data_IF_396867418792
#
_entry.id   IF_396867418792
#
_cell.length_a   1.000
_cell.length_b   1.000
_cell.length_c   1.000
_cell.angle_alpha   90.00
_cell.angle_beta   90.00
_cell.angle_gamma   90.00
#
_symmetry.space_group_name_H-M   'P 1'
#
loop_
_entity.id
_entity.type
_entity.pdbx_description
1 polymer ?
#
# COMPACT_ATOMS: atom_id res chain seq x y z
N UNK A 1 31.42 27.52 23.46
CA UNK A 1 30.87 27.24 24.81
C UNK A 1 29.31 26.81 25.07
N UNK A 2 28.33 26.85 23.97
CA UNK A 2 26.90 26.59 23.90
C UNK A 2 26.55 25.26 23.71
N UNK A 3 28.18 24.69 22.55
CA UNK A 3 27.68 23.51 22.13
C UNK A 3 28.18 22.69 23.10
N UNK A 4 29.02 22.81 24.16
CA UNK A 4 28.99 21.91 25.36
C UNK A 4 28.29 21.50 26.66
N UNK A 5 27.34 22.39 26.66
CA UNK A 5 26.47 22.34 27.71
C UNK A 5 24.93 21.38 26.87
N UNK A 6 25.05 21.69 25.82
CA UNK A 6 23.74 20.98 25.10
C UNK A 6 24.13 19.25 25.27
N UNK A 7 25.26 19.05 24.87
CA UNK A 7 25.95 17.31 24.89
C UNK A 7 25.67 17.15 26.37
N UNK A 8 25.96 17.79 27.60
CA UNK A 8 26.13 17.12 29.00
C UNK A 8 24.45 17.35 29.11
N UNK A 9 23.98 18.17 28.29
CA UNK A 9 22.35 17.98 28.86
C UNK A 9 21.57 16.95 27.99
N UNK A 10 21.77 16.48 27.19
CA UNK A 10 21.60 15.42 26.41
C UNK A 10 21.93 13.90 27.18
N UNK A 11 23.00 14.41 27.64
CA UNK A 11 23.23 13.07 28.59
C UNK A 11 22.99 12.68 29.95
N UNK A 12 22.34 13.53 30.19
CA UNK A 12 22.21 13.24 31.35
C UNK A 12 20.79 12.99 31.60
N UNK A 13 19.74 13.20 30.32
CA UNK A 13 18.30 12.44 30.11
C UNK A 13 18.31 11.41 29.79
N UNK A 14 19.84 10.50 29.37
CA UNK A 14 19.71 9.42 28.97
C UNK A 14 19.98 8.36 29.72
N UNK A 15 20.54 8.70 30.94
CA UNK A 15 21.03 8.04 31.92
C UNK A 15 20.18 7.31 32.99
N UNK A 16 18.30 7.91 32.73
CA UNK A 16 17.67 7.62 33.68
C UNK A 16 16.77 6.34 33.45
N UNK A 17 17.01 5.53 32.76
CA UNK A 17 16.43 4.19 32.77
C UNK A 17 17.31 3.21 32.97
N UNK A 18 18.03 2.94 33.61
CA UNK A 18 18.08 1.51 34.65
C UNK A 18 18.04 2.28 36.19
N UNK A 19 16.51 2.31 36.57
CA UNK A 19 15.76 2.28 38.03
C UNK A 19 15.50 1.28 37.95
N UNK A 20 16.23 0.52 38.98
CA UNK A 20 16.13 -0.50 39.44
C UNK A 20 15.21 -0.84 40.40
N UNK A 21 13.88 -1.47 39.04
CA UNK A 21 12.46 -1.41 39.72
C UNK A 21 12.43 -2.15 41.15
N UNK A 22 11.84 -1.76 42.02
CA UNK A 22 12.17 -2.58 43.35
C UNK A 22 10.58 -3.02 42.96
N UNK A 23 10.59 -4.07 42.64
CA UNK A 23 9.10 -5.13 42.86
C UNK A 23 7.81 -4.38 43.54
N UNK A 24 8.54 -4.18 44.74
CA UNK A 24 7.18 -3.38 46.18
C UNK A 24 6.92 -2.24 45.75
N UNK A 25 8.07 -1.32 45.08
CA UNK A 25 7.50 -0.20 44.65
C UNK A 25 6.03 -0.16 43.22
N UNK A 26 6.53 -1.34 42.42
CA UNK A 26 5.79 -1.53 41.51
C UNK A 26 4.10 -1.85 42.21
N UNK A 27 3.92 -3.15 42.83
CA UNK A 27 2.78 -3.05 43.91
C UNK A 27 1.91 -1.79 44.40
N UNK A 28 2.70 -0.86 44.67
CA UNK A 28 2.35 0.40 45.60
C UNK A 28 1.59 0.83 44.60
N UNK A 29 2.58 1.34 43.56
CA UNK A 29 2.08 2.02 42.64
C UNK A 29 1.15 1.67 41.30
N UNK A 30 0.79 0.69 41.79
CA UNK A 30 -0.74 -0.12 41.61
C UNK A 30 0.19 -1.21 39.60
N UNK A 31 1.10 -1.26 39.66
CA UNK A 31 1.56 -1.77 38.11
C UNK A 31 2.10 -2.82 38.63
N UNK A 32 0.83 -3.85 38.77
CA UNK A 32 1.00 -5.41 39.16
C UNK A 32 1.27 -6.08 37.95
N UNK A 33 0.72 -6.01 36.65
CA UNK A 33 1.30 -6.76 36.06
C UNK A 33 2.81 -6.74 35.78
N UNK A 34 3.29 -5.27 35.75
CA UNK A 34 4.85 -5.24 35.83
C UNK A 34 5.35 -6.34 36.91
N UNK A 35 4.85 -5.72 37.85
CA UNK A 35 5.73 -6.85 38.95
C UNK A 35 5.30 -8.25 39.59
N UNK A 36 4.62 -8.67 38.79
CA UNK A 36 4.07 -10.27 38.44
C UNK A 36 5.41 -10.53 37.04
N UNK A 37 5.22 -9.62 36.67
CA UNK A 37 6.22 -10.39 35.42
C UNK A 37 7.64 -10.07 36.10
N UNK A 38 7.96 -9.14 36.28
CA UNK A 38 9.68 -9.15 36.96
C UNK A 38 9.38 -10.45 38.08
N UNK A 39 8.60 -10.22 38.89
CA UNK A 39 8.66 -11.02 40.28
C UNK A 39 8.68 -12.92 39.77
N UNK A 40 7.86 -13.43 38.83
CA UNK A 40 8.34 -14.76 37.75
C UNK A 40 9.43 -14.92 36.83
N UNK A 41 10.10 -13.90 36.69
CA UNK A 41 10.97 -13.99 35.80
C UNK A 41 12.25 -14.19 37.14
N UNK A 42 12.44 -13.58 38.32
CA UNK A 42 13.52 -13.08 39.23
C UNK A 42 13.35 -14.73 40.16
N UNK A 43 11.93 -15.30 39.86
CA UNK A 43 11.85 -16.54 40.73
C UNK A 43 12.37 -17.53 40.49
N UNK A 44 11.71 -17.90 38.87
CA UNK A 44 12.79 -18.97 37.96
C UNK A 44 13.71 -19.07 38.39
N UNK A 45 15.06 -18.51 38.70
CA UNK A 45 15.91 -18.67 39.14
C UNK A 45 16.52 -19.23 40.48
N UNK A 46 18.14 -19.39 40.87
CA UNK A 46 18.38 -20.98 41.55
C UNK A 46 17.58 -20.21 43.06
N UNK A 47 17.78 -18.88 43.34
CA UNK A 47 17.58 -18.33 45.03
C UNK A 47 15.77 -17.65 44.51
N UNK A 48 14.88 -18.08 45.61
CA UNK A 48 13.46 -17.91 45.62
C UNK A 48 13.80 -16.70 46.93
N UNK A 49 14.34 -15.44 46.20
CA UNK A 49 14.07 -14.55 47.34
C UNK A 49 12.87 -14.04 47.70
N UNK A 50 12.31 -13.69 49.37
CA UNK A 50 11.10 -13.40 49.76
C UNK A 50 10.68 -12.32 48.94
N UNK A 51 11.34 -11.05 49.19
CA UNK A 51 10.45 -9.48 48.72
C UNK A 51 10.32 -10.31 47.24
N UNK A 52 10.64 -10.85 46.04
CA UNK A 52 9.76 -11.46 44.84
C UNK A 52 8.60 -12.18 45.05
N UNK A 53 8.98 -12.88 46.51
CA UNK A 53 7.59 -14.08 46.45
C UNK A 53 6.59 -13.35 47.31
N UNK A 54 6.36 -12.20 48.19
CA UNK A 54 5.63 -11.27 48.31
C UNK A 54 4.91 -10.42 47.42
N UNK A 55 6.30 -9.82 46.87
CA UNK A 55 5.07 -8.75 45.90
C UNK A 55 4.41 -9.85 44.80
N UNK A 56 4.78 -11.23 44.38
CA UNK A 56 4.34 -11.80 43.43
C UNK A 56 2.43 -12.17 43.98
N UNK A 57 2.64 -12.61 45.26
CA UNK A 57 1.66 -12.86 45.73
C UNK A 57 0.54 -11.61 45.98
N UNK A 58 0.88 -10.66 46.93
CA UNK A 58 0.25 -9.03 46.58
C UNK A 58 0.22 -8.55 45.16
N UNK A 59 0.52 -8.40 44.55
CA UNK A 59 0.40 -7.89 43.48
C UNK A 59 -0.85 -8.75 42.60
N UNK A 60 -0.50 -10.05 42.47
CA UNK A 60 -1.66 -11.00 41.86
C UNK A 60 -3.07 -11.02 42.54
N UNK A 61 -2.75 -11.24 43.84
CA UNK A 61 -4.18 -10.83 44.81
C UNK A 61 -5.12 -9.68 44.40
N UNK A 62 -4.28 -8.71 44.21
CA UNK A 62 -4.85 -7.27 43.87
C UNK A 62 -5.15 -7.32 42.61
N UNK A 63 -4.44 -7.44 41.63
CA UNK A 63 -5.16 -7.44 40.14
C UNK A 63 -6.30 -8.21 39.97
N UNK A 64 -5.90 -9.46 40.36
CA UNK A 64 -7.01 -10.55 40.13
C UNK A 64 -8.38 -9.91 40.77
N UNK A 65 -8.35 -9.47 42.16
CA UNK A 65 -9.28 -8.91 42.88
C UNK A 65 -10.46 -7.35 42.12
N UNK A 66 -9.30 -6.94 41.41
CA UNK A 66 -9.78 -5.63 40.39
C UNK A 66 -10.65 -5.84 39.61
N UNK A 67 -9.52 -7.20 38.58
CA UNK A 67 -10.41 -7.40 37.11
C UNK A 67 -11.88 -8.42 37.70
N UNK A 68 -12.02 -9.20 38.77
CA UNK A 68 -12.93 -9.84 39.27
C UNK A 68 -14.08 -8.99 39.38
N UNK A 69 -13.82 -7.52 39.94
CA UNK A 69 -14.87 -6.69 40.37
C UNK A 69 -15.27 -5.94 39.26
N UNK A 70 -14.18 -5.60 38.08
CA UNK A 70 -15.03 -5.27 37.03
C UNK A 70 -15.71 -6.54 36.13
N UNK A 71 -15.44 -7.80 36.27
CA UNK A 71 -16.18 -9.02 35.44
C UNK A 71 -17.61 -8.71 36.16
N UNK A 72 -17.76 -8.68 37.17
CA UNK A 72 -18.92 -8.28 38.46
C UNK A 72 -19.82 -7.30 38.30
N UNK A 73 -19.50 -6.41 37.63
CA UNK A 73 -20.32 -5.03 36.88
C UNK A 73 -20.27 -5.07 35.62
N UNK A 74 -19.24 -5.53 34.77
CA UNK A 74 -19.69 -5.82 33.30
C UNK A 74 -21.23 -6.93 33.54
N UNK A 75 -21.50 -7.82 34.21
CA UNK A 75 -22.20 -9.10 33.78
C UNK A 75 -23.61 -8.75 34.18
N UNK A 76 -23.49 -7.40 34.81
CA UNK A 76 -24.89 -6.70 34.98
C UNK A 76 -25.81 -5.95 33.91
N UNK A 77 -24.55 -5.83 32.47
CA UNK A 77 -25.04 -5.63 31.36
C UNK A 77 -25.34 -5.63 30.15
N UNK A 78 -26.51 -5.45 29.27
CA UNK A 78 -26.72 -6.33 28.19
C UNK A 78 -26.41 -5.75 26.81
N UNK A 79 -24.88 -5.50 27.20
CA UNK A 79 -24.18 -4.74 25.88
C UNK A 79 -23.05 -5.70 25.37
N UNK A 80 -23.23 -6.49 24.42
CA UNK A 80 -21.99 -7.27 23.89
C UNK A 80 -20.82 -6.67 24.23
N UNK A 81 -20.46 -5.69 24.01
CA UNK A 81 -18.78 -4.92 24.07
C UNK A 81 -17.88 -5.31 26.26
N UNK A 82 -19.74 -4.83 26.68
CA UNK A 82 -19.02 -5.31 28.01
C UNK A 82 -18.77 -7.02 28.25
N UNK A 83 -19.75 -7.66 27.34
CA UNK A 83 -18.96 -9.19 27.37
C UNK A 83 -17.92 -9.57 27.11
N UNK A 84 -17.52 -8.94 25.88
CA UNK A 84 -16.08 -8.93 25.26
C UNK A 84 -15.11 -8.40 26.14
N UNK A 85 -15.51 -7.62 26.81
CA UNK A 85 -14.22 -7.31 27.82
C UNK A 85 -13.74 -7.81 29.01
N UNK A 86 -15.11 -8.98 29.19
CA UNK A 86 -15.02 -9.89 30.44
C UNK A 86 -14.38 -10.71 30.01
N UNK A 87 -14.87 -11.32 28.31
CA UNK A 87 -13.63 -12.57 27.69
C UNK A 87 -12.19 -11.90 27.63
N UNK A 88 -11.70 -10.87 27.31
CA UNK A 88 -10.05 -10.47 27.26
C UNK A 88 -9.65 -10.52 28.89
N UNK A 89 -10.48 -10.06 30.07
CA UNK A 89 -10.22 -9.38 30.90
C UNK A 89 -10.00 -11.20 31.94
N UNK A 90 -10.58 -12.05 31.62
CA UNK A 90 -10.89 -13.35 31.99
C UNK A 90 -9.23 -13.89 31.72
N UNK A 91 -9.23 -14.12 30.50
CA UNK A 91 -7.81 -14.15 29.72
C UNK A 91 -6.64 -13.76 30.08
N UNK A 92 -6.91 -12.42 30.83
CA UNK A 92 -5.57 -11.43 30.94
C UNK A 92 -5.15 -12.24 32.93
N UNK A 93 -6.40 -13.13 33.37
CA UNK A 93 -6.31 -13.46 34.64
C UNK A 93 -5.69 -14.81 34.51
N UNK A 94 -6.28 -15.54 33.52
CA UNK A 94 -5.63 -17.01 32.70
C UNK A 94 -4.27 -16.60 32.78
N UNK A 95 -3.48 -15.68 31.87
CA UNK A 95 -2.71 -15.47 31.25
C UNK A 95 -1.68 -15.47 32.66
N UNK A 96 -2.01 -14.74 33.84
CA UNK A 96 -1.31 -14.69 35.12
C UNK A 96 -0.98 -15.48 35.60
N UNK A 97 -1.99 -16.76 36.00
CA UNK A 97 -1.89 -17.81 36.43
C UNK A 97 -1.23 -18.82 36.09
N UNK A 98 -1.11 -19.23 34.50
CA UNK A 98 -0.08 -20.09 34.07
C UNK A 98 1.54 -19.59 34.58
N UNK A 99 1.53 -18.13 34.36
CA UNK A 99 2.90 -17.61 34.79
C UNK A 99 3.19 -17.85 36.57
N UNK A 100 2.33 -18.07 37.03
CA UNK A 100 2.29 -18.58 38.53
C UNK A 100 2.64 -20.00 38.78
N UNK A 101 2.15 -20.68 38.09
CA UNK A 101 1.19 -22.68 38.44
C UNK A 101 2.76 -22.99 38.26
N UNK A 102 3.59 -22.65 37.40
CA UNK A 102 5.00 -23.27 37.20
C UNK A 102 5.43 -22.98 38.49
N UNK A 103 5.85 -22.22 39.50
CA UNK A 103 6.26 -21.95 40.03
C UNK A 103 5.96 -22.53 41.77
N UNK A 104 4.36 -23.35 41.82
CA UNK A 104 3.84 -23.78 42.51
C UNK A 104 4.43 -24.98 43.10
N UNK A 105 4.65 -25.51 44.29
CA UNK A 105 4.69 -24.76 45.43
C UNK A 105 5.46 -23.94 45.29
N UNK A 106 5.31 -22.33 45.86
CA UNK A 106 6.16 -21.49 45.77
C UNK A 106 6.61 -20.80 47.61
N UNK A 107 7.64 -21.45 47.90
CA UNK A 107 8.35 -21.05 49.39
C UNK A 107 9.67 -20.29 49.35
N UNK A 108 10.26 -19.22 49.95
CA UNK A 108 10.95 -18.02 50.11
C UNK A 108 12.07 -18.66 50.61
N UNK A 109 13.43 -18.49 50.26
CA UNK A 109 14.60 -18.77 50.96
C UNK A 109 14.64 -18.74 52.49
N UNK A 110 13.65 -18.46 53.32
CA UNK A 110 14.00 -17.65 54.39
C UNK A 110 11.96 -19.02 54.86
N UNK A 111 11.93 -19.55 54.04
CA UNK A 111 10.39 -20.07 54.55
C UNK A 111 9.27 -19.58 54.74
N UNK A 112 9.26 -18.18 54.11
CA UNK A 112 7.75 -17.89 53.99
C UNK A 112 7.03 -18.49 52.66
N UNK A 113 5.86 -19.10 52.77
CA UNK A 113 5.16 -19.61 51.61
C UNK A 113 3.96 -18.61 51.14
N UNK A 114 4.03 -18.76 50.28
CA UNK A 114 2.91 -17.72 49.47
C UNK A 114 1.49 -18.49 49.29
N UNK A 115 0.39 -18.10 49.36
CA UNK A 115 -0.80 -18.49 48.45
C UNK A 115 -1.38 -18.11 47.28
N UNK A 116 -1.59 -18.71 46.87
CA UNK A 116 -2.87 -18.06 45.39
C UNK A 116 -3.79 -18.51 45.30
N UNK A 117 -4.78 -17.64 45.17
CA UNK A 117 -6.37 -18.48 44.88
C UNK A 117 -6.80 -18.18 43.40
N UNK A 118 -6.68 -19.45 42.80
CA UNK A 118 -6.94 -19.57 41.15
C UNK A 118 -8.58 -19.28 41.18
N UNK A 119 -8.80 -18.42 39.95
CA UNK A 119 -10.05 -18.10 39.23
C UNK A 119 -10.09 -19.81 38.24
N UNK A 120 -11.72 -19.90 37.97
CA UNK A 120 -12.18 -20.76 37.12
C UNK A 120 -12.46 -19.93 35.89
N UNK A 121 -11.60 -19.80 35.39
CA UNK A 121 -11.72 -18.58 33.78
C UNK A 121 -12.11 -19.10 33.20
N UNK A 122 -12.13 -20.76 32.41
CA UNK A 122 -12.95 -20.92 31.67
C UNK A 122 -13.92 -21.28 31.66
N UNK A 123 -14.81 -21.38 32.93
CA UNK A 123 -15.78 -21.26 33.42
C UNK A 123 -16.56 -19.52 32.46
N UNK A 124 -15.55 -18.66 33.27
CA UNK A 124 -15.99 -16.90 32.93
C UNK A 124 -16.08 -16.66 31.55
N UNK A 125 -15.48 -17.67 30.98
CA UNK A 125 -15.27 -17.18 29.47
C UNK A 125 -16.39 -18.19 28.47
N UNK A 126 -16.35 -19.16 29.01
CA UNK A 126 -17.70 -19.58 28.32
C UNK A 126 -19.09 -19.21 28.55
N UNK A 127 -19.27 -19.07 29.76
CA UNK A 127 -20.56 -18.31 30.22
C UNK A 127 -20.74 -16.67 29.29
N UNK A 128 -19.71 -16.18 29.29
CA UNK A 128 -19.49 -14.43 28.42
C UNK A 128 -19.82 -14.64 27.08
N UNK A 129 -19.11 -15.90 26.44
CA UNK A 129 -19.14 -16.12 24.87
C UNK A 129 -20.57 -16.66 24.76
N UNK A 130 -21.22 -17.28 25.14
CA UNK A 130 -22.84 -17.65 25.12
C UNK A 130 -23.29 -16.61 25.50
N UNK A 131 -23.07 -15.90 26.37
CA UNK A 131 -24.35 -14.45 26.37
C UNK A 131 -23.98 -13.42 25.10
N UNK A 132 -22.71 -13.03 24.54
CA UNK A 132 -22.29 -11.77 23.63
C UNK A 132 -22.64 -12.82 22.58
N UNK A 133 -22.86 -14.47 22.12
CA UNK A 133 -23.30 -14.05 20.78
C UNK A 133 -24.69 -14.36 20.91
N UNK A 134 -25.01 -14.70 22.00
CA UNK A 134 -27.19 -14.46 22.27
C UNK A 134 -27.17 -12.95 21.84
N UNK A 135 -26.52 -12.15 22.38
CA UNK A 135 -26.86 -10.50 22.50
C UNK A 135 -26.53 -10.43 20.67
N UNK A 136 -25.52 -10.75 20.30
CA UNK A 136 -25.23 -10.93 18.51
C UNK A 136 -26.36 -11.15 17.42
N UNK A 137 -26.55 -12.11 18.01
CA UNK A 137 -27.70 -12.95 17.38
C UNK A 137 -29.32 -12.15 17.04
N UNK A 138 -29.86 -11.30 18.30
CA UNK A 138 -30.75 -10.59 18.05
C UNK A 138 -30.04 -9.41 17.45
N UNK A 139 -29.17 -8.64 17.56
CA UNK A 139 -28.83 -7.60 16.80
C UNK A 139 -28.99 -8.42 14.78
N UNK A 140 -28.16 -10.21 15.12
CA UNK A 140 -28.11 -10.39 13.46
C UNK A 140 -29.51 -10.64 12.49
N UNK A 141 -30.34 -10.93 14.01
CA UNK A 141 -32.12 -10.59 12.70
C UNK A 141 -32.63 -9.60 12.42
N UNK A 142 -32.45 -8.67 13.08
CA UNK A 142 -32.55 -7.54 12.03
C UNK A 142 -32.28 -6.37 11.56
N UNK A 143 -30.79 -6.78 11.56
CA UNK A 143 -29.77 -7.05 10.40
C UNK A 143 -30.17 -7.18 8.79
N UNK A 144 -30.64 -8.83 9.68
CA UNK A 144 -30.68 -9.99 7.73
C UNK A 144 -32.46 -9.58 7.66
N UNK A 145 -33.23 -9.36 8.61
CA UNK A 145 -34.59 -8.60 7.98
C UNK A 145 -34.49 -7.44 7.46
N UNK A 146 -33.63 -5.78 7.98
CA UNK A 146 -33.33 -5.39 6.58
C UNK A 146 -32.64 -5.37 5.54
N UNK A 147 -31.68 -6.57 5.59
CA UNK A 147 -30.65 -7.18 3.99
C UNK A 147 -31.76 -7.95 3.62
N UNK A 148 -32.51 -8.32 3.45
CA UNK A 148 -33.26 -8.94 2.49
C UNK A 148 -34.40 -8.17 2.13
N UNK A 149 -34.76 -7.15 2.71
CA UNK A 149 -35.65 -6.14 2.40
C UNK A 149 -34.90 -5.20 1.24
N UNK A 150 -33.97 -5.36 1.23
CA UNK A 150 -32.90 -4.65 0.47
C UNK A 150 -31.97 -3.65 0.80
N UNK A 151 -31.72 -3.20 2.10
CA UNK A 151 -30.27 -2.93 2.35
C UNK A 151 -28.91 -3.47 2.23
N UNK A 152 -28.19 -2.73 1.41
CA UNK A 152 -27.32 -3.52 1.19
C UNK A 152 -26.52 -3.17 2.49
N UNK A 153 -26.34 -2.22 3.04
CA UNK A 153 -25.12 -1.87 4.31
C UNK A 153 -25.70 -2.87 5.75
N UNK A 154 -26.86 -2.94 5.50
CA UNK A 154 -27.29 -3.80 6.69
C UNK A 154 -27.05 -5.71 6.18
N UNK A 155 -26.70 -5.87 4.92
CA UNK A 155 -25.84 -7.38 4.67
C UNK A 155 -24.48 -7.27 4.96
N UNK A 156 -23.63 -5.95 4.92
CA UNK A 156 -22.49 -6.02 5.17
C UNK A 156 -21.96 -6.11 6.48
N UNK A 157 -22.87 -5.61 7.14
CA UNK A 157 -22.87 -5.54 9.03
C UNK A 157 -23.61 -6.82 8.90
N UNK A 158 -24.42 -7.26 9.03
CA UNK A 158 -24.64 -8.77 8.67
C UNK A 158 -23.37 -9.72 8.54
N UNK A 159 -23.09 -9.65 7.57
CA UNK A 159 -22.05 -10.56 6.85
C UNK A 159 -20.45 -10.52 8.22
N UNK A 160 -20.33 -9.20 8.62
CA UNK A 160 -19.01 -8.72 9.16
C UNK A 160 -19.42 -9.44 10.90
N UNK A 161 -20.53 -9.37 11.59
CA UNK A 161 -21.20 -9.58 12.36
C UNK A 161 -20.79 -11.44 12.35
N UNK A 162 -21.28 -12.14 11.32
CA UNK A 162 -21.12 -13.37 11.28
C UNK A 162 -19.61 -13.54 11.36
N UNK A 163 -18.87 -13.01 10.54
CA UNK A 163 -17.18 -13.55 10.77
C UNK A 163 -17.22 -12.98 12.18
N UNK A 164 -17.59 -12.21 13.05
CA UNK A 164 -16.98 -11.35 14.25
C UNK A 164 -17.25 -12.73 15.34
N UNK A 165 -18.79 -13.20 15.54
CA UNK A 165 -19.09 -14.21 16.15
C UNK A 165 -18.34 -15.31 16.13
N UNK A 166 -17.87 -15.81 14.92
CA UNK A 166 -16.77 -17.12 14.21
C UNK A 166 -15.74 -16.68 15.28
N UNK A 167 -15.22 -15.84 15.46
CA UNK A 167 -13.89 -15.46 15.64
C UNK A 167 -13.90 -15.16 17.60
N UNK A 168 -14.95 -15.27 17.99
CA UNK A 168 -15.20 -14.98 19.11
C UNK A 168 -15.50 -16.49 19.79
N UNK A 169 -16.35 -17.67 19.41
CA UNK A 169 -16.66 -19.09 19.10
C UNK A 169 -16.45 -19.49 17.88
N UNK A 170 -15.14 -20.38 18.06
CA UNK A 170 -15.32 -21.25 16.55
C UNK A 170 -16.70 -22.10 16.81
N UNK A 171 -17.17 -22.46 17.18
CA UNK A 171 -18.28 -23.54 17.14
C UNK A 171 -19.33 -23.05 15.91
N UNK A 172 -19.42 -21.44 16.03
CA UNK A 172 -20.70 -20.56 15.95
C UNK A 172 -20.04 -20.49 14.30
N UNK A 173 -20.88 -21.86 13.76
CA UNK A 173 -21.41 -21.40 12.28
C UNK A 173 -22.57 -21.76 11.39
N UNK A 174 -22.80 -20.60 10.26
CA UNK A 174 -23.63 -20.00 9.66
C UNK A 174 -23.28 -20.12 8.11
N UNK A 175 -22.63 -20.98 7.31
CA UNK A 175 -22.04 -20.68 5.91
C UNK A 175 -23.12 -19.99 4.99
N UNK A 176 -24.37 -20.56 4.78
CA UNK A 176 -25.41 -20.33 4.35
C UNK A 176 -25.60 -18.78 4.56
N UNK A 177 -26.23 -18.92 5.37
CA UNK A 177 -26.21 -17.60 5.40
C UNK A 177 -25.32 -16.33 5.76
N UNK A 178 -24.49 -16.60 5.98
CA UNK A 178 -23.28 -15.84 5.42
C UNK A 178 -22.78 -15.59 3.68
N UNK A 179 -22.79 -16.51 2.94
CA UNK A 179 -23.11 -16.18 1.53
C UNK A 179 -24.13 -15.79 1.20
N UNK A 180 -25.61 -15.70 1.54
CA UNK A 180 -26.61 -14.88 1.23
C UNK A 180 -26.12 -13.61 1.75
N UNK A 181 -26.20 -13.11 2.95
CA UNK A 181 -25.20 -11.93 3.19
C UNK A 181 -24.40 -11.55 2.31
N UNK A 182 -23.31 -12.05 2.39
CA UNK A 182 -22.39 -11.97 1.03
C UNK A 182 -22.86 -11.35 -0.30
N UNK A 183 -24.15 -12.41 -0.85
CA UNK A 183 -24.63 -11.94 -2.55
C UNK A 183 -25.25 -10.43 -1.80
N UNK A 184 -25.95 -10.39 -1.02
CA UNK A 184 -27.19 -8.96 -0.58
C UNK A 184 -26.37 -7.77 -1.24
N UNK A 185 -25.14 -7.97 0.00
CA UNK A 185 -23.99 -6.83 0.24
C UNK A 185 -23.57 -6.44 -1.06
N UNK A 186 -23.20 -7.11 -2.65
CA UNK A 186 -22.76 -6.74 -3.44
C UNK A 186 -23.12 -6.11 -3.92
N UNK A 187 -22.71 -4.85 -4.64
CA UNK A 187 -23.26 -3.97 -5.57
C UNK A 187 -22.51 -4.49 -6.91
N UNK A 188 -23.73 -4.39 -7.86
CA UNK A 188 -23.49 -4.72 -9.21
C UNK A 188 -23.13 -3.83 -10.32
N UNK A 189 -22.07 -3.10 -10.99
CA UNK A 189 -21.76 -2.12 -11.92
C UNK A 189 -21.70 -2.90 -12.71
N UNK A 190 -22.33 -1.97 -13.55
CA UNK A 190 -22.16 -1.79 -15.18
C UNK A 190 -21.10 -1.14 -15.86
N UNK A 191 -20.33 -1.27 -16.43
CA UNK A 191 -19.56 -0.48 -17.08
C UNK A 191 -19.58 0.03 -18.41
N UNK A 192 -19.83 0.84 -18.81
CA UNK A 192 -20.24 1.43 -20.26
C UNK A 192 -18.94 1.86 -20.95
N UNK A 193 -18.85 1.66 -22.86
CA UNK A 193 -17.76 2.74 -23.16
C UNK A 193 -18.91 2.92 -24.56
N UNK A 194 -19.26 4.60 -24.25
CA UNK A 194 -19.50 5.26 -25.31
C UNK A 194 -18.15 5.88 -26.26
N UNK A 195 -18.46 5.31 -27.81
CA UNK A 195 -17.75 6.43 -28.46
C UNK A 195 -18.63 7.51 -28.75
N UNK A 196 -18.49 8.58 -28.94
CA UNK A 196 -19.08 9.72 -28.82
C UNK A 196 -18.22 10.67 -29.79
N UNK A 197 -16.87 10.08 -30.16
CA UNK A 197 -15.42 10.79 -31.42
C UNK A 197 -15.81 10.36 -32.57
N UNK A 198 -15.49 10.68 -33.50
CA UNK A 198 -15.27 10.40 -35.29
C UNK A 198 -14.32 9.97 -35.44
N UNK A 199 -13.51 9.19 -34.15
CA UNK A 199 -12.51 8.26 -34.72
C UNK A 199 -13.07 6.85 -34.97
N UNK A 200 -12.34 5.89 -35.26
CA UNK A 200 -12.51 4.75 -35.12
C UNK A 200 -11.58 3.67 -34.00
N UNK A 201 -12.43 3.42 -33.33
CA UNK A 201 -11.83 2.52 -31.79
C UNK A 201 -11.54 1.01 -32.61
N UNK A 202 -10.79 0.24 -32.58
CA UNK A 202 -10.58 -1.12 -33.13
C UNK A 202 -10.72 -1.88 -31.92
N UNK A 203 -11.54 -2.36 -32.19
CA UNK A 203 -12.34 -3.54 -30.77
C UNK A 203 -11.30 -4.27 -30.23
N UNK A 204 -10.07 -4.71 -30.05
CA UNK A 204 -9.19 -4.63 -29.38
C UNK A 204 -9.04 -3.90 -28.35
N UNK A 205 -8.63 -2.87 -28.62
CA UNK A 205 -8.89 -1.72 -27.42
C UNK A 205 -9.66 -1.73 -26.76
N UNK A 206 -11.01 -2.01 -26.97
CA UNK A 206 -12.09 -2.00 -26.26
C UNK A 206 -11.88 -3.26 -25.17
N UNK A 207 -11.50 -4.16 -25.78
CA UNK A 207 -11.13 -5.24 -24.87
C UNK A 207 -9.92 -5.55 -23.74
N UNK A 208 -8.95 -4.50 -24.71
CA UNK A 208 -7.97 -4.42 -23.39
C UNK A 208 -8.08 -3.28 -22.42
N UNK A 209 -8.97 -2.47 -22.61
CA UNK A 209 -9.70 -1.34 -21.95
C UNK A 209 -9.90 -2.21 -20.75
N UNK A 210 -11.47 -3.05 -20.98
CA UNK A 210 -12.43 -3.57 -20.38
C UNK A 210 -11.62 -4.69 -19.80
N UNK A 211 -10.44 -5.60 -20.18
CA UNK A 211 -9.57 -6.90 -19.48
C UNK A 211 -8.95 -6.77 -18.17
N UNK A 212 -9.33 -7.49 -16.95
CA UNK A 212 -8.45 -7.79 -16.13
C UNK A 212 -8.70 -6.68 -14.81
N UNK A 213 -8.82 -5.61 -15.06
CA UNK A 213 -8.82 -4.46 -13.77
C UNK A 213 -9.94 -4.68 -12.75
N UNK A 214 -11.08 -4.58 -13.17
CA UNK A 214 -12.57 -5.09 -12.65
C UNK A 214 -12.77 -6.08 -12.06
N UNK A 215 -12.11 -7.28 -12.70
CA UNK A 215 -12.52 -8.79 -12.57
C UNK A 215 -12.21 -9.42 -10.64
N UNK A 216 -10.57 -8.55 -10.56
CA UNK A 216 -9.20 -9.21 -9.57
C UNK A 216 -9.63 -7.72 -8.24
N UNK A 217 -10.24 -6.49 -8.92
CA UNK A 217 -10.24 -5.20 -7.50
C UNK A 217 -11.07 -4.72 -7.24
N UNK A 218 -12.46 -4.70 -7.34
CA UNK A 218 -13.44 -4.30 -6.97
C UNK A 218 -13.26 -4.97 -5.38
N UNK A 219 -12.90 -4.08 -4.62
CA UNK A 219 -13.13 -4.73 -2.89
C UNK A 219 -14.02 -5.76 -2.79
N UNK A 220 -14.34 -6.17 -1.37
CA UNK A 220 -15.02 -6.90 -1.46
C UNK A 220 -16.59 -6.60 -1.49
N UNK A 221 -17.36 -5.96 -1.61
CA UNK A 221 -18.58 -5.62 -1.88
C UNK A 221 -18.97 -5.34 -3.49
N UNK A 222 -17.78 -5.00 -3.99
CA UNK A 222 -18.41 -4.51 -5.76
C UNK A 222 -18.07 -5.90 -6.53
N UNK A 223 -18.79 -5.40 -7.66
CA UNK A 223 -18.93 -6.69 -8.88
C UNK A 223 -19.37 -5.71 -9.79
N UNK A 224 -18.59 -5.64 -10.92
CA UNK A 224 -18.34 -5.10 -12.43
C UNK A 224 -18.63 -5.89 -13.28
N UNK A 225 -19.17 -5.75 -14.35
CA UNK A 225 -20.01 -6.16 -15.42
C UNK A 225 -19.48 -5.10 -16.87
N UNK A 226 -19.22 -5.99 -17.90
CA UNK A 226 -18.78 -5.35 -19.31
C UNK A 226 -19.74 -5.60 -20.21
N UNK A 227 -21.15 -5.91 -19.87
CA UNK A 227 -21.72 -6.45 -20.66
C UNK A 227 -23.03 -6.85 -19.91
N UNK A 228 -24.36 -6.17 -20.38
CA UNK A 228 -25.76 -6.61 -19.80
C UNK A 228 -25.98 -8.30 -19.36
N UNK A 229 -26.26 -8.56 -18.22
CA UNK A 229 -26.56 -9.51 -18.02
C UNK A 229 -27.92 -9.73 -17.50
N UNK A 230 -28.51 -10.99 -18.34
CA UNK A 230 -30.18 -10.86 -18.64
C UNK A 230 -30.47 -11.24 -17.31
N UNK A 231 -31.65 -10.71 -16.75
CA UNK A 231 -32.26 -10.23 -15.05
C UNK A 231 -31.24 -9.83 -13.94
N UNK A 232 -30.15 -9.26 -14.69
CA UNK A 232 -29.40 -8.65 -13.27
C UNK A 232 -30.02 -7.19 -13.48
N UNK A 233 -30.41 -6.79 -12.85
CA UNK A 233 -30.34 -5.15 -12.43
C UNK A 233 -29.60 -4.64 -11.56
N UNK A 234 -28.68 -3.52 -12.49
CA UNK A 234 -27.05 -2.80 -12.22
C UNK A 234 -27.90 -2.02 -10.76
N UNK A 235 -27.01 -1.75 -10.26
CA UNK A 235 -27.43 -0.82 -9.34
C UNK A 235 -26.69 0.78 -9.66
N UNK A 236 -25.33 0.59 -10.07
CA UNK A 236 -24.67 1.85 -10.36
C UNK A 236 -24.23 1.09 -12.33
N UNK A 237 -24.45 2.66 -12.70
CA UNK A 237 -23.51 2.31 -14.17
C UNK A 237 -22.19 3.34 -14.30
N UNK A 238 -21.25 3.37 -14.56
CA UNK A 238 -19.96 3.51 -15.02
C UNK A 238 -19.65 4.05 -16.37
N UNK A 239 -20.03 5.06 -17.12
CA UNK A 239 -19.96 5.34 -18.36
C UNK A 239 -18.85 6.09 -18.48
N UNK A 240 -17.98 5.36 -19.56
CA UNK A 240 -17.11 6.25 -20.22
C UNK A 240 -16.82 6.61 -21.69
N UNK A 241 -16.79 7.88 -21.26
CA UNK A 241 -17.89 8.67 -22.96
C UNK A 241 -16.74 9.36 -23.64
N UNK A 242 -16.29 8.66 -24.86
CA UNK A 242 -15.24 8.89 -25.19
C UNK A 242 -15.37 10.14 -26.07
N UNK A 243 -14.70 11.33 -25.75
CA UNK A 243 -15.47 13.01 -26.42
C UNK A 243 -14.68 13.10 -27.81
N UNK A 244 -13.60 12.73 -27.51
CA UNK A 244 -12.73 13.46 -28.78
C UNK A 244 -11.06 12.74 -29.00
N UNK A 245 -11.38 12.08 -30.35
CA UNK A 245 -9.69 11.23 -30.38
C UNK A 245 -9.04 12.88 -31.69
N UNK A 246 -8.05 13.17 -31.48
CA UNK A 246 -7.23 13.82 -32.50
C UNK A 246 -6.15 13.65 -32.29
N UNK A 247 -5.68 12.68 -33.99
CA UNK A 247 -4.44 12.45 -33.82
C UNK A 247 -3.65 13.44 -35.10
N UNK A 248 -1.97 13.92 -34.93
CA UNK A 248 -2.02 14.63 -35.55
C UNK A 248 -1.09 14.27 -37.27
N UNK A 249 -1.01 15.06 -37.67
CA UNK A 249 -0.07 14.62 -39.11
C UNK A 249 1.25 14.41 -39.02
N UNK A 250 1.82 13.68 -39.49
CA UNK A 250 3.45 13.29 -39.28
C UNK A 250 3.90 14.70 -39.15
N UNK A 251 4.69 14.83 -38.52
CA UNK A 251 5.89 16.05 -38.13
C UNK A 251 7.02 15.85 -38.32
N UNK A 252 8.00 16.28 -38.62
CA UNK A 252 8.95 16.74 -39.26
C UNK A 252 10.09 17.78 -39.24
N UNK A 253 11.03 18.22 -38.31
CA UNK A 253 11.57 19.30 -38.12
C UNK A 253 13.49 19.30 -38.24
N UNK A 254 13.67 19.55 -39.75
CA UNK A 254 15.18 19.57 -39.76
C UNK A 254 16.26 20.58 -38.93
N UNK A 255 16.92 20.26 -38.55
CA UNK A 255 17.92 20.92 -37.75
C UNK A 255 19.30 20.69 -38.45
N UNK A 256 20.41 22.20 -37.87
CA UNK A 256 21.90 21.76 -39.04
C UNK A 256 22.23 22.26 -37.89
N UNK A 257 23.32 21.41 -37.67
CA UNK A 257 24.89 22.33 -37.16
C UNK A 257 26.10 22.13 -37.17
N UNK A 258 26.79 23.18 -37.67
CA UNK A 258 28.27 23.20 -38.36
C UNK A 258 29.31 22.93 -37.12
N UNK A 259 30.28 22.09 -36.96
CA UNK A 259 31.56 22.06 -36.03
C UNK A 259 32.63 22.06 -36.72
N UNK A 260 33.50 22.58 -36.33
CA UNK A 260 35.36 22.57 -36.21
C UNK A 260 35.65 22.24 -35.02
N UNK A 261 37.14 21.57 -35.46
CA UNK A 261 38.24 21.18 -34.52
C UNK A 261 39.22 21.06 -35.00
N UNK A 262 40.21 21.71 -34.39
CA UNK A 262 41.79 21.41 -34.52
C UNK A 262 41.89 20.17 -33.56
N UNK A 263 42.71 19.07 -35.03
CA UNK A 263 43.23 18.09 -34.25
C UNK A 263 44.30 17.63 -34.87
N UNK A 264 45.40 16.90 -34.00
CA UNK A 264 46.67 16.16 -34.61
C UNK A 264 46.34 15.13 -35.55
N UNK A 265 46.13 15.68 -37.36
CA UNK A 265 46.43 14.64 -37.43
C UNK A 265 47.81 14.16 -38.17
N UNK A 266 48.67 13.14 -37.61
CA UNK A 266 49.63 12.52 -37.78
C UNK A 266 50.70 13.73 -37.35
N UNK A 267 52.19 13.35 -38.00
CA UNK A 267 53.51 14.10 -37.53
C UNK A 267 54.00 14.41 -38.80
N UNK A 268 54.82 15.67 -38.84
CA UNK A 268 55.74 16.14 -39.65
C UNK A 268 57.49 16.08 -38.82
N UNK A 269 58.23 15.58 -40.10
CA UNK A 269 59.81 15.84 -39.59
C UNK A 269 59.89 17.13 -39.44
N UNK A 270 60.81 17.78 -38.52
CA UNK A 270 61.61 18.98 -38.38
C UNK A 270 62.67 18.87 -39.34
N UNK A 271 62.97 19.57 -40.58
CA UNK A 271 64.29 19.70 -41.18
C UNK A 271 64.94 20.30 -40.76
N UNK A 272 66.93 20.34 -40.62
CA UNK A 272 68.29 21.22 -40.39
C UNK A 272 67.64 22.49 -41.41
N UNK A 273 69.07 23.22 -41.58
CA UNK A 273 69.23 24.27 -42.14
C UNK A 273 69.67 23.48 -43.62
N UNK A 274 70.13 22.14 -43.37
CA UNK A 274 70.33 21.64 -44.52
C UNK A 274 69.43 20.96 -45.38
N UNK A 275 67.66 21.02 -45.28
CA UNK A 275 66.97 20.10 -45.40
C UNK A 275 67.58 18.33 -44.87
N UNK A 276 67.99 17.93 -44.16
CA UNK A 276 68.10 16.64 -43.62
C UNK A 276 66.94 16.82 -42.37
N UNK A 277 66.61 15.19 -41.80
CA UNK A 277 65.33 15.51 -40.78
C UNK A 277 66.22 15.82 -39.55
N UNK A 278 65.83 16.26 -38.90
CA UNK A 278 66.23 17.45 -37.52
C UNK A 278 66.34 15.92 -36.66
N UNK A 279 67.52 15.53 -35.98
CA UNK A 279 67.58 14.16 -35.08
C UNK A 279 67.88 14.75 -33.28
N UNK A 280 67.42 14.63 -32.50
CA UNK A 280 67.60 15.05 -30.92
C UNK A 280 68.99 14.17 -30.65
N UNK A 281 69.32 14.82 -29.53
CA UNK A 281 70.97 14.92 -28.98
C UNK A 281 70.63 13.20 -28.71
N UNK A 282 69.81 12.62 -28.93
CA UNK A 282 69.91 10.88 -28.62
C UNK A 282 69.62 10.24 -29.85
N UNK A 283 69.75 10.80 -30.88
CA UNK A 283 69.64 10.49 -32.23
C UNK A 283 68.41 9.98 -32.88
N UNK A 284 67.20 10.68 -32.53
CA UNK A 284 65.91 9.81 -32.86
C UNK A 284 64.99 11.25 -33.82
N UNK A 285 64.64 10.73 -34.80
CA UNK A 285 63.95 11.92 -35.42
C UNK A 285 63.12 12.64 -34.55
N UNK A 286 63.14 14.56 -34.72
CA UNK A 286 62.81 14.93 -34.33
C UNK A 286 61.13 15.07 -34.89
N UNK A 287 60.06 14.88 -34.34
CA UNK A 287 58.39 14.71 -34.82
C UNK A 287 57.83 16.29 -34.63
N UNK A 288 56.88 16.88 -35.26
CA UNK A 288 56.05 17.54 -34.59
C UNK A 288 54.62 17.49 -35.15
N UNK A 289 53.73 17.69 -34.14
CA UNK A 289 52.35 17.54 -34.39
C UNK A 289 51.96 18.30 -35.40
N UNK A 290 51.32 17.40 -36.89
CA UNK A 290 50.87 18.14 -37.76
C UNK A 290 48.96 18.42 -37.13
N UNK A 291 48.81 19.48 -37.16
CA UNK A 291 47.80 20.21 -36.93
C UNK A 291 46.59 20.67 -38.10
N UNK A 292 45.47 19.82 -38.20
CA UNK A 292 44.61 20.20 -39.01
C UNK A 292 43.24 20.38 -38.48
N UNK A 293 42.28 21.30 -39.22
CA UNK A 293 40.86 21.45 -38.94
C UNK A 293 40.05 20.54 -39.57
N UNK A 294 39.52 19.95 -38.71
CA UNK A 294 38.85 19.27 -38.86
C UNK A 294 37.24 19.84 -39.17
N UNK A 295 36.39 19.89 -40.29
CA UNK A 295 34.89 19.85 -40.17
C UNK A 295 33.78 18.98 -40.19
N UNK A 296 32.62 19.46 -39.47
CA UNK A 296 31.32 18.45 -39.99
C UNK A 296 30.04 18.75 -39.87
N UNK A 297 29.51 18.68 -40.69
CA UNK A 297 27.68 18.99 -40.30
C UNK A 297 27.16 17.83 -39.54
N UNK A 298 26.17 18.51 -38.55
CA UNK A 298 25.20 17.44 -38.08
C UNK A 298 23.55 17.53 -38.47
N UNK A 299 23.44 17.04 -39.38
CA UNK A 299 22.13 16.99 -39.38
C UNK A 299 20.89 16.32 -38.60
N UNK A 300 20.22 16.61 -37.87
CA UNK A 300 19.03 15.85 -37.11
C UNK A 300 18.03 16.29 -38.03
N UNK A 301 17.01 15.22 -38.04
CA UNK A 301 15.33 15.08 -38.13
C UNK A 301 14.72 15.05 -37.05
N UNK A 302 13.89 15.78 -36.39
CA UNK A 302 13.09 15.95 -35.29
C UNK A 302 11.94 15.09 -35.63
N UNK A 303 11.62 14.40 -35.21
CA UNK A 303 10.32 13.46 -35.94
C UNK A 303 8.78 13.54 -34.15
N UNK A 304 7.79 14.05 -35.11
CA UNK A 304 6.93 14.20 -34.08
C UNK A 304 5.75 13.54 -34.52
N UNK A 305 4.85 13.02 -33.97
CA UNK A 305 3.62 12.29 -34.11
C UNK A 305 2.92 12.32 -32.96
N UNK A 306 1.38 12.86 -32.28
CA UNK A 306 1.28 12.96 -31.08
C UNK A 306 -0.50 12.22 -31.50
N UNK A 307 -0.93 11.85 -30.46
CA UNK A 307 -2.53 11.85 -30.17
C UNK A 307 -3.00 12.00 -28.98
N UNK A 308 -4.05 12.87 -28.97
CA UNK A 308 -4.77 13.60 -27.49
C UNK A 308 -6.15 12.57 -27.50
N UNK A 309 -6.64 12.59 -26.54
CA UNK A 309 -8.03 11.71 -26.33
C UNK A 309 -8.58 12.54 -25.55
N UNK A 310 -9.46 13.06 -25.27
CA UNK A 310 -10.66 13.48 -24.20
C UNK A 310 -11.68 12.40 -24.22
N UNK A 311 -11.82 12.50 -22.67
CA UNK A 311 -13.03 11.72 -22.46
C UNK A 311 -13.60 12.02 -21.16
N UNK A 312 -15.09 11.74 -21.02
CA UNK A 312 -15.54 11.78 -19.21
C UNK A 312 -16.27 10.53 -18.92
N UNK A 313 -15.61 10.64 -17.31
CA UNK A 313 -16.65 9.61 -16.30
C UNK A 313 -17.77 9.51 -16.13
N UNK A 314 -18.29 9.31 -16.32
CA UNK A 314 -20.05 9.23 -15.39
C UNK A 314 -19.94 8.25 -14.78
N UNK A 315 -20.58 8.68 -13.18
CA UNK A 315 -20.87 7.50 -12.24
C UNK A 315 -22.39 7.97 -12.06
N UNK A 316 -23.16 6.71 -12.08
CA UNK A 316 -24.63 7.22 -11.85
C UNK A 316 -25.27 5.82 -11.22
N UNK A 317 -26.20 6.54 -10.19
CA UNK A 317 -27.07 5.43 -9.40
C UNK A 317 -28.23 5.27 -10.28
N UNK A 318 -28.50 3.79 -10.82
CA UNK A 318 -29.59 3.66 -11.78
C UNK A 318 -30.93 3.11 -10.64
N UNK A 319 -31.22 3.62 -9.53
CA UNK A 319 -31.73 3.41 -8.71
C UNK A 319 -32.72 4.64 -9.10
N UNK A 320 -31.61 5.78 -9.00
CA UNK A 320 -32.21 7.27 -8.60
C UNK A 320 -32.12 8.18 -9.52
N UNK A 321 -30.74 7.46 -10.67
CA UNK A 321 -30.78 8.63 -11.44
C UNK A 321 -29.59 9.45 -10.93
N UNK A 322 -29.03 9.90 -9.97
CA UNK A 322 -28.29 10.58 -9.45
C UNK A 322 -27.13 9.95 -10.00
N UNK A 323 -26.21 11.62 -10.50
CA UNK A 323 -25.01 11.49 -10.85
C UNK A 323 -23.98 11.43 -10.21
N UNK A 324 -22.82 10.71 -9.19
CA UNK A 324 -22.48 10.34 -8.01
C UNK A 324 -20.66 10.89 -8.88
N UNK A 325 -20.74 10.94 -9.65
CA UNK A 325 -19.21 11.44 -9.76
C UNK A 325 -19.37 11.90 -11.66
N UNK A 326 -18.54 12.80 -12.15
CA UNK A 326 -18.27 13.18 -12.99
C UNK A 326 -17.23 14.06 -13.22
N UNK A 327 -15.81 13.33 -13.79
CA UNK A 327 -14.73 13.49 -14.30
C UNK A 327 -14.20 13.75 -15.64
N UNK A 328 -13.71 14.64 -16.06
CA UNK A 328 -13.28 14.62 -17.09
C UNK A 328 -11.32 14.10 -17.73
N UNK A 329 -11.16 13.22 -18.32
CA UNK A 329 -9.99 12.52 -18.61
C UNK A 329 -9.22 12.83 -19.97
N UNK A 330 -8.55 13.48 -19.35
CA UNK A 330 -7.12 14.08 -20.94
C UNK A 330 -6.44 13.33 -20.63
N UNK A 331 -5.62 12.29 -21.95
CA UNK A 331 -4.12 11.95 -22.25
C UNK A 331 -3.70 12.35 -23.63
N UNK A 332 -2.47 12.38 -23.59
CA UNK A 332 -1.78 12.75 -24.36
C UNK A 332 -0.70 12.03 -24.92
N UNK A 333 -0.41 11.54 -25.81
CA UNK A 333 0.54 10.34 -26.02
C UNK A 333 1.56 11.00 -27.35
N UNK A 334 2.86 11.02 -27.28
CA UNK A 334 3.91 11.54 -28.29
C UNK A 334 4.61 10.45 -28.29
N UNK A 335 4.69 10.22 -29.55
CA UNK A 335 5.64 9.56 -30.90
C UNK A 335 6.55 10.93 -30.86
N UNK A 336 8.35 10.32 -30.44
CA UNK A 336 9.18 11.92 -30.83
C UNK A 336 10.55 10.87 -31.26
N UNK A 337 11.14 11.29 -31.98
CA UNK A 337 12.25 10.12 -32.74
C UNK A 337 13.13 11.03 -33.25
N UNK A 338 15.00 11.36 -32.78
CA UNK A 338 15.71 11.98 -33.34
C UNK A 338 16.76 11.50 -34.04
N UNK A 339 16.72 11.06 -35.36
CA UNK A 339 17.33 11.24 -36.39
C UNK A 339 18.83 12.23 -36.93
N UNK A 340 19.78 11.46 -36.67
CA UNK A 340 21.27 11.98 -36.63
C UNK A 340 22.00 11.15 -38.11
N UNK A 341 22.58 12.21 -38.77
CA UNK A 341 23.40 12.22 -40.32
C UNK A 341 24.47 13.36 -39.50
N UNK A 342 25.65 12.49 -40.28
CA UNK A 342 27.08 13.05 -40.01
C UNK A 342 27.51 13.40 -41.45
N UNK A 343 27.68 14.54 -42.04
CA UNK A 343 28.88 14.75 -43.16
C UNK A 343 30.10 15.89 -42.54
N UNK A 344 30.80 14.63 -43.44
CA UNK A 344 32.17 15.58 -43.17
C UNK A 344 33.21 14.74 -42.18
N UNK A 345 34.07 15.03 -41.39
CA UNK A 345 35.21 14.74 -40.56
C UNK A 345 34.34 14.75 -38.85
N UNK A 346 33.67 12.96 -38.36
CA UNK A 346 33.43 12.85 -37.03
C UNK A 346 34.11 13.00 -35.94
N UNK A 347 35.54 13.04 -36.48
CA UNK A 347 36.61 13.52 -35.41
C UNK A 347 36.21 15.13 -34.86
N UNK A 348 35.87 15.80 -35.11
CA UNK A 348 35.29 16.99 -35.10
C UNK A 348 34.08 17.51 -34.35
N UNK A 349 33.72 15.94 -34.37
CA UNK A 349 32.37 15.90 -32.93
C UNK A 349 33.25 15.48 -31.44
N UNK A 350 32.24 15.82 -30.84
CA UNK A 350 32.32 14.74 -29.17
C UNK A 350 31.68 13.60 -29.28
N UNK A 351 32.40 12.67 -28.84
CA UNK A 351 32.30 11.34 -28.73
C UNK A 351 30.41 10.82 -28.82
N UNK A 352 29.87 11.61 -28.17
CA UNK A 352 28.41 10.97 -28.26
C UNK A 352 27.46 11.44 -29.24
N UNK A 353 28.05 12.22 -30.06
CA UNK A 353 27.40 13.13 -31.40
C UNK A 353 28.02 12.39 -32.11
N UNK A 354 29.62 11.39 -32.56
CA UNK A 354 29.33 10.55 -33.61
C UNK A 354 28.44 9.21 -34.25
N UNK A 355 27.55 9.07 -33.62
CA UNK A 355 26.96 7.95 -33.65
C UNK A 355 25.51 8.30 -34.69
N UNK A 356 25.56 7.42 -35.83
CA UNK A 356 24.44 7.84 -36.78
C UNK A 356 23.27 7.53 -36.22
N UNK A 357 21.65 7.88 -36.07
CA UNK A 357 20.60 7.49 -35.78
C UNK A 357 19.72 7.69 -37.15
N UNK A 358 19.03 6.28 -37.60
CA UNK A 358 18.02 6.44 -38.67
C UNK A 358 17.10 6.89 -37.98
N UNK A 359 16.35 7.91 -39.66
CA UNK A 359 14.99 7.79 -39.06
C UNK A 359 13.79 6.18 -38.58
N UNK A 360 13.08 6.36 -38.12
CA UNK A 360 11.89 5.47 -37.60
C UNK A 360 10.84 5.80 -38.56
N UNK A 361 9.97 5.07 -38.70
CA UNK A 361 8.96 5.31 -39.69
C UNK A 361 7.91 5.47 -38.39
N UNK A 362 6.70 6.67 -39.15
CA UNK A 362 5.73 6.98 -38.08
C UNK A 362 4.68 5.89 -37.47
N UNK A 363 4.28 5.67 -36.25
CA UNK A 363 3.50 5.04 -35.76
C UNK A 363 2.16 5.22 -36.72
N UNK A 364 1.35 4.16 -37.23
CA UNK A 364 -0.14 4.37 -37.08
C UNK A 364 -0.84 4.80 -36.14
N UNK A 365 -1.98 5.55 -36.55
CA UNK A 365 -2.81 6.29 -36.25
C UNK A 365 -3.75 5.01 -35.28
N UNK A 366 -4.04 3.83 -35.76
CA UNK A 366 -4.01 2.74 -34.74
C UNK A 366 -3.16 3.00 -33.50
N UNK A 367 -2.05 2.57 -33.92
CA UNK A 367 -1.11 1.96 -32.73
C UNK A 367 -1.22 3.39 -31.56
N UNK A 368 -0.75 4.06 -32.25
CA UNK A 368 -0.82 5.86 -31.31
C UNK A 368 -2.19 5.97 -30.64
N UNK A 369 -3.59 5.90 -31.28
CA UNK A 369 -4.95 5.51 -30.20
C UNK A 369 -4.67 4.46 -29.45
N UNK A 370 -4.27 3.19 -29.53
CA UNK A 370 -3.89 2.45 -28.52
C UNK A 370 -3.16 2.45 -27.35
N UNK A 371 -2.04 3.48 -27.69
CA UNK A 371 -1.28 4.13 -26.91
C UNK A 371 -1.89 4.82 -25.98
N UNK A 372 -2.89 5.93 -26.29
CA UNK A 372 -3.45 6.74 -25.53
C UNK A 372 -4.51 6.20 -24.85
N UNK A 373 -5.33 5.08 -25.37
CA UNK A 373 -5.91 4.44 -24.45
C UNK A 373 -5.37 3.37 -23.71
N UNK A 374 -3.92 3.17 -23.80
CA UNK A 374 -3.47 2.76 -22.26
C UNK A 374 -2.87 3.59 -21.36
N UNK A 375 -2.76 4.58 -21.52
CA UNK A 375 -2.72 5.63 -21.23
C UNK A 375 -3.84 6.11 -20.04
N UNK A 376 -4.82 5.91 -20.77
CA UNK A 376 -6.34 6.35 -19.94
C UNK A 376 -6.44 5.10 -19.22
N UNK A 377 -6.50 4.00 -19.53
CA UNK A 377 -7.03 2.81 -18.26
C UNK A 377 -6.59 3.33 -17.01
N UNK A 378 -5.36 3.21 -16.62
CA UNK A 378 -5.10 3.35 -15.20
C UNK A 378 -5.53 4.62 -14.39
N UNK A 379 -5.96 5.96 -15.54
CA UNK A 379 -6.68 6.78 -14.61
C UNK A 379 -8.18 6.74 -14.53
N UNK A 380 -8.85 5.91 -15.77
CA UNK A 380 -10.61 5.60 -15.44
C UNK A 380 -10.12 4.26 -14.48
N UNK A 381 -9.28 3.53 -13.84
CA UNK A 381 -9.62 2.36 -13.30
C UNK A 381 -9.40 3.54 -11.55
N UNK A 382 -8.68 4.44 -11.46
CA UNK A 382 -8.54 5.23 -10.24
C UNK A 382 -9.78 5.48 -9.70
N UNK A 383 -10.13 6.61 -10.46
CA UNK A 383 -11.87 7.43 -10.54
C UNK A 383 -12.58 6.51 -10.02
N UNK A 384 -12.69 5.45 -10.79
CA UNK A 384 -13.92 4.53 -10.79
C UNK A 384 -13.42 3.51 -8.88
N UNK A 385 -12.38 3.47 -8.59
CA UNK A 385 -12.26 2.68 -7.34
C UNK A 385 -12.33 4.47 -6.43
N UNK A 386 -12.14 5.99 -6.81
CA UNK A 386 -12.10 6.54 -5.91
C UNK A 386 -13.72 6.95 -5.40
N UNK A 387 -14.87 6.77 -6.34
CA UNK A 387 -16.13 6.87 -6.37
C UNK A 387 -16.91 5.76 -5.37
N UNK A 388 -16.31 5.33 -4.57
CA UNK A 388 -16.64 4.93 -2.99
C UNK A 388 -18.25 4.47 -3.11
N UNK A 389 -18.91 3.55 -4.28
CA UNK A 389 -20.00 3.25 -4.12
C UNK A 389 -20.56 2.51 -3.05
N UNK A 390 -19.91 2.43 -1.70
CA UNK A 390 -20.48 1.97 -0.66
C UNK A 390 -21.12 3.19 0.14
N UNK A 391 -20.89 4.10 -0.17
CA UNK A 391 -21.85 5.02 0.95
C UNK A 391 -23.32 5.55 0.16
N UNK A 392 -22.85 5.06 -0.96
CA UNK A 392 -24.24 5.52 -2.04
C UNK A 392 -24.98 4.31 -1.75
N UNK A 393 -25.19 3.28 -1.47
CA UNK A 393 -25.79 1.83 -1.48
C UNK A 393 -27.06 1.68 -0.33
N UNK A 394 -27.61 2.47 -0.23
CA UNK A 394 -28.99 2.54 0.82
C UNK A 394 -30.39 3.29 0.16
#
# INVERSE_FOLDING_TARGET
MKNLVYTFLSLSLSLSLFSCASVDKMVERGDYDGAIQLATKKLAGKKKKEEYVIALERGFEKITRQDMASIDAWSLSNRAEDWEAIIRTARNIQTRQDRIEPLLPLVSENGYRAKFTFVDTDKIINEAKDKVVSLYETRLVDMVKSARAGSKSSARDAYDLLNHMRSLNGDYVRPELKDEMRQLGINHIIVNLENNSQAFIPASVVDELMSNDFSRNGGDWNRFYLSNIDGLVPDFAVNLKIQEILVTPDGGQERRADYSKEIVDGWEYVLDARGNVLKDSLGNDVKRDKLVRVNATVLELVQSKKALLRSRLEIVDERTGEQICSENIEVEEIFGHVARNIIGDDRALEPNMRTRIQPLPFPSESDLIRDAFRGLKPKFVNEVRNANFANYSN
#
